data_IF_379159014991
#
_entry.id   IF_379159014991
#
_cell.length_a   1.000
_cell.length_b   1.000
_cell.length_c   1.000
_cell.angle_alpha   90.00
_cell.angle_beta   90.00
_cell.angle_gamma   90.00
#
_symmetry.space_group_name_H-M   'P 1'
#
loop_
_entity.id
_entity.type
_entity.pdbx_description
1 polymer ?
#
# COMPACT_ATOMS: atom_id res chain seq x y z
N UNK A 1 -9.79 3.90 0.30
CA UNK A 1 -8.42 3.41 0.64
C UNK A 1 -7.38 4.46 0.19
N UNK A 2 -7.07 5.40 1.05
CA UNK A 2 -6.07 6.46 0.70
C UNK A 2 -5.14 6.68 1.89
N UNK A 3 -4.12 5.88 1.99
CA UNK A 3 -3.14 6.03 3.10
C UNK A 3 -1.75 6.19 2.50
N UNK A 4 -0.96 7.08 3.04
CA UNK A 4 0.42 7.31 2.50
C UNK A 4 1.47 6.58 3.36
N UNK A 5 1.11 5.46 3.94
CA UNK A 5 2.06 4.68 4.79
C UNK A 5 1.62 3.20 4.84
N UNK A 6 0.33 2.98 4.90
CA UNK A 6 -0.24 1.60 4.95
C UNK A 6 -1.74 1.67 4.69
N UNK A 7 -2.19 1.13 3.57
CA UNK A 7 -3.66 1.15 3.25
C UNK A 7 -4.11 -0.24 2.80
N UNK A 8 -3.75 -0.65 1.61
CA UNK A 8 -4.13 -2.01 1.12
C UNK A 8 -2.97 -2.98 1.36
N UNK A 9 -2.16 -2.70 2.37
CA UNK A 9 -1.00 -3.59 2.68
C UNK A 9 -1.52 -5.01 2.93
N UNK A 10 -2.59 -5.11 3.68
CA UNK A 10 -3.21 -6.45 3.95
C UNK A 10 -4.70 -6.30 4.30
N UNK A 11 -5.32 -5.24 3.84
CA UNK A 11 -6.77 -5.05 4.11
C UNK A 11 -7.56 -5.86 3.07
N UNK A 12 -7.20 -7.12 2.91
CA UNK A 12 -7.87 -8.01 1.92
C UNK A 12 -7.85 -7.35 0.54
N UNK A 13 -6.81 -6.60 0.25
CA UNK A 13 -6.68 -5.90 -1.06
C UNK A 13 -5.21 -5.82 -1.47
N UNK A 14 -4.95 -5.52 -2.72
CA UNK A 14 -3.53 -5.41 -3.21
C UNK A 14 -3.39 -4.20 -4.14
N UNK A 15 -4.10 -3.12 -3.85
CA UNK A 15 -3.99 -1.89 -4.70
C UNK A 15 -2.92 -0.98 -4.11
N UNK A 16 -3.21 -0.36 -2.99
CA UNK A 16 -2.20 0.52 -2.33
C UNK A 16 -1.32 -0.36 -1.44
N UNK A 17 -0.34 -1.01 -2.02
CA UNK A 17 0.54 -1.91 -1.23
C UNK A 17 1.65 -2.52 -2.11
N UNK A 18 2.75 -1.83 -2.30
CA UNK A 18 3.87 -2.44 -3.11
C UNK A 18 4.58 -3.47 -2.19
N UNK A 19 5.80 -3.90 -2.51
CA UNK A 19 6.40 -4.87 -1.55
C UNK A 19 6.56 -4.18 -0.18
N UNK A 20 6.21 -4.89 0.88
CA UNK A 20 6.32 -4.34 2.27
C UNK A 20 7.62 -3.51 2.51
N UNK A 21 8.56 -3.58 1.61
CA UNK A 21 9.85 -2.83 1.75
C UNK A 21 9.60 -1.31 1.85
N UNK A 22 9.18 -0.68 0.76
CA UNK A 22 8.94 0.81 0.77
C UNK A 22 7.57 1.14 1.38
N UNK A 23 6.85 2.08 0.81
CA UNK A 23 5.51 2.47 1.34
C UNK A 23 4.46 1.57 0.71
N UNK A 24 3.65 0.89 1.51
CA UNK A 24 2.61 -0.01 0.94
C UNK A 24 1.38 0.79 0.58
N UNK A 25 1.58 1.77 -0.30
CA UNK A 25 0.48 2.67 -0.76
C UNK A 25 0.64 2.90 -2.28
N UNK A 26 -0.45 3.16 -2.97
CA UNK A 26 -0.38 3.42 -4.46
C UNK A 26 0.53 4.64 -4.74
N UNK A 27 0.60 5.54 -3.80
CA UNK A 27 1.42 6.78 -3.94
C UNK A 27 2.90 6.45 -4.22
N UNK A 28 3.42 5.34 -3.72
CA UNK A 28 4.86 5.02 -3.95
C UNK A 28 4.99 3.87 -4.97
N UNK A 29 5.77 2.85 -4.67
CA UNK A 29 5.95 1.72 -5.63
C UNK A 29 4.61 1.03 -5.92
N UNK A 30 3.62 1.16 -5.05
CA UNK A 30 2.32 0.47 -5.33
C UNK A 30 1.48 1.28 -6.34
#
# INVERSE_FOLDING_TARGET
MISSVCVSSYRGRKSGNKPPSKTCLKEEMA
#
